data_IF_623374634854
#
_entry.id   IF_623374634854
#
_cell.length_a   1.000
_cell.length_b   1.000
_cell.length_c   1.000
_cell.angle_alpha   90.00
_cell.angle_beta   90.00
_cell.angle_gamma   90.00
#
_symmetry.space_group_name_H-M   'P 1'
#
loop_
_entity.id
_entity.type
_entity.pdbx_description
1 polymer ?
#
# COMPACT_ATOMS: atom_id res chain seq x y z
N UNK A 1 -26.23 53.32 -25.13
CA UNK A 1 -27.19 54.27 -23.56
C UNK A 1 -28.86 53.63 -23.44
N UNK A 2 -29.14 53.48 -22.16
CA UNK A 2 -30.44 53.01 -21.92
C UNK A 2 -30.71 51.40 -21.86
N UNK A 3 -31.31 50.54 -21.32
CA UNK A 3 -31.34 50.43 -19.68
C UNK A 3 -32.80 49.81 -19.45
N UNK A 4 -32.04 48.91 -18.51
CA UNK A 4 -33.16 48.11 -17.28
C UNK A 4 -34.41 46.62 -18.27
N UNK A 5 -34.55 46.45 -17.47
CA UNK A 5 -34.57 45.86 -16.03
C UNK A 5 -35.20 43.99 -15.94
N UNK A 6 -34.54 43.65 -15.18
CA UNK A 6 -34.92 42.00 -14.47
C UNK A 6 -35.57 42.48 -13.99
N UNK A 7 -37.34 41.02 -13.26
CA UNK A 7 -36.74 40.10 -12.12
C UNK A 7 -37.07 38.43 -12.93
N UNK A 8 -36.42 37.47 -12.28
CA UNK A 8 -36.78 36.14 -11.99
C UNK A 8 -36.89 35.88 -10.61
N UNK A 9 -37.93 35.28 -9.77
CA UNK A 9 -38.53 34.98 -8.63
C UNK A 9 -37.98 34.21 -8.05
N UNK A 10 -37.34 34.14 -6.41
CA UNK A 10 -37.71 33.14 -5.86
C UNK A 10 -38.77 32.81 -4.80
N UNK A 11 -38.69 31.97 -4.47
CA UNK A 11 -39.85 30.95 -3.64
C UNK A 11 -39.07 29.97 -2.63
N UNK A 12 -38.72 30.50 -1.54
CA UNK A 12 -38.38 29.44 -0.84
C UNK A 12 -39.42 28.49 -0.04
N UNK A 13 -39.68 27.31 0.55
CA UNK A 13 -39.91 26.80 1.65
C UNK A 13 -40.63 25.40 1.42
N UNK A 14 -39.69 24.46 2.06
CA UNK A 14 -39.89 22.95 2.50
C UNK A 14 -39.89 22.62 3.90
N UNK A 15 -40.90 21.90 4.84
CA UNK A 15 -40.64 21.87 6.05
C UNK A 15 -41.69 20.42 6.36
N UNK A 16 -40.54 19.88 7.62
CA UNK A 16 -41.22 18.90 8.21
C UNK A 16 -42.45 19.18 9.29
N UNK A 17 -42.79 17.96 9.84
CA UNK A 17 -42.23 16.80 10.10
C UNK A 17 -43.34 15.69 10.48
N UNK A 18 -43.27 14.18 10.91
CA UNK A 18 -43.59 13.03 12.00
C UNK A 18 -43.33 11.74 11.44
N UNK A 19 -43.17 10.65 12.28
CA UNK A 19 -43.21 10.15 13.34
C UNK A 19 -42.69 8.98 13.99
N UNK A 20 -42.31 9.35 15.16
CA UNK A 20 -41.49 8.19 15.86
C UNK A 20 -42.19 6.83 15.89
N UNK A 21 -40.86 5.79 16.25
CA UNK A 21 -41.27 4.00 17.24
C UNK A 21 -39.65 4.02 17.68
N UNK A 22 -39.69 3.24 18.70
CA UNK A 22 -38.37 2.57 20.06
C UNK A 22 -37.27 1.76 19.21
N UNK A 23 -36.20 2.07 19.52
CA UNK A 23 -35.38 1.39 20.75
C UNK A 23 -35.00 -0.29 20.95
N UNK A 24 -34.18 -0.81 20.36
CA UNK A 24 -33.67 -1.89 20.97
C UNK A 24 -32.00 -2.71 20.06
N UNK A 25 -31.41 -3.02 20.10
CA UNK A 25 -30.37 -3.52 21.37
C UNK A 25 -29.29 -4.50 21.31
N UNK A 26 -28.66 -4.77 22.04
CA UNK A 26 -27.24 -5.44 22.21
C UNK A 26 -25.75 -5.26 21.38
N UNK A 27 -24.97 -4.99 21.69
CA UNK A 27 -23.38 -5.35 21.55
C UNK A 27 -23.79 -7.02 22.27
N UNK A 28 -23.04 -7.45 21.41
CA UNK A 28 -21.36 -7.65 21.93
C UNK A 28 -20.76 -7.87 20.72
N UNK A 29 -18.76 -7.87 20.48
CA UNK A 29 -17.93 -8.80 19.85
C UNK A 29 -16.64 -8.18 20.19
N UNK A 30 -15.95 -8.24 21.03
CA UNK A 30 -14.58 -8.45 21.25
C UNK A 30 -14.50 -9.35 20.27
N UNK A 31 -13.39 -8.92 19.33
CA UNK A 31 -12.78 -9.94 18.34
C UNK A 31 -11.40 -9.22 17.68
N UNK A 32 -10.71 -8.81 18.23
CA UNK A 32 -9.15 -8.54 17.70
C UNK A 32 -8.56 -8.62 16.35
N UNK A 33 -9.47 -7.46 15.98
CA UNK A 33 -8.51 -7.27 14.84
C UNK A 33 -7.38 -7.70 14.93
N UNK A 34 -6.93 -8.51 13.89
CA UNK A 34 -5.69 -9.17 13.36
C UNK A 34 -5.32 -7.67 12.63
N UNK A 35 -3.93 -6.82 12.94
CA UNK A 35 -3.76 -6.23 11.57
C UNK A 35 -3.33 -6.89 10.56
N UNK A 36 -4.32 -6.93 9.26
CA UNK A 36 -4.29 -7.50 8.32
C UNK A 36 -2.98 -6.63 7.74
N UNK A 37 -2.08 -8.22 7.27
CA UNK A 37 -0.94 -7.59 6.28
C UNK A 37 -1.46 -7.88 4.81
N UNK A 38 -2.19 -7.32 4.59
CA UNK A 38 -2.97 -6.38 3.61
C UNK A 38 -2.34 -6.91 2.62
N UNK A 39 -2.59 -8.10 1.44
CA UNK A 39 -1.56 -8.60 0.61
C UNK A 39 -1.10 -7.15 -0.54
N UNK A 40 -0.16 -6.93 -0.38
CA UNK A 40 0.13 -5.58 -0.77
C UNK A 40 -0.51 -5.30 -2.40
N UNK A 41 -1.48 -4.18 -2.78
CA UNK A 41 -2.32 -4.50 -4.03
C UNK A 41 -1.44 -3.85 -4.64
N UNK A 42 -0.38 -4.54 -5.37
CA UNK A 42 0.52 -4.66 -6.57
C UNK A 42 -0.39 -4.08 -8.19
N UNK A 43 -0.17 -3.40 -8.65
CA UNK A 43 -0.73 -2.76 -9.67
C UNK A 43 -1.41 -4.06 -10.57
N UNK A 44 -2.92 -4.44 -10.42
CA UNK A 44 -3.00 -5.68 -10.90
C UNK A 44 -3.70 -5.68 -12.27
N UNK A 45 -3.56 -4.14 -13.15
CA UNK A 45 -3.86 -3.85 -14.43
C UNK A 45 -2.55 -3.71 -15.30
N UNK A 46 -1.44 -4.56 -14.71
CA UNK A 46 -0.21 -5.07 -15.61
C UNK A 46 0.45 -6.74 -15.66
N UNK A 47 -0.49 -7.17 -16.27
CA UNK A 47 -0.59 -8.86 -16.15
C UNK A 47 1.21 -9.30 -16.23
N UNK A 48 2.12 -8.45 -16.67
CA UNK A 48 3.52 -8.67 -17.27
C UNK A 48 4.43 -8.63 -15.68
N UNK A 49 4.43 -7.40 -15.41
CA UNK A 49 5.01 -7.08 -14.25
C UNK A 49 4.58 -7.86 -12.82
N UNK A 50 2.80 -8.31 -13.04
CA UNK A 50 2.89 -9.40 -12.14
C UNK A 50 3.12 -11.06 -11.73
N UNK A 51 3.05 -11.17 -13.31
CA UNK A 51 3.85 -12.16 -13.23
C UNK A 51 5.80 -12.42 -13.31
N UNK A 52 5.97 -11.14 -13.61
CA UNK A 52 7.59 -10.89 -13.41
C UNK A 52 7.79 -11.03 -11.77
N UNK A 53 7.18 -10.06 -10.80
CA UNK A 53 7.25 -10.30 -9.43
C UNK A 53 7.11 -11.76 -8.95
N UNK A 54 6.23 -12.38 -9.50
CA UNK A 54 5.90 -13.51 -9.13
C UNK A 54 7.00 -14.40 -9.15
N UNK A 55 7.07 -14.57 -9.86
CA UNK A 55 8.82 -15.13 -10.31
C UNK A 55 9.62 -14.76 -9.92
N UNK A 56 9.91 -12.94 -9.65
CA UNK A 56 10.64 -12.98 -8.20
C UNK A 56 10.75 -13.98 -6.83
N UNK A 57 9.38 -13.65 -6.43
CA UNK A 57 9.21 -14.71 -5.26
C UNK A 57 9.55 -15.74 -5.29
N UNK A 58 8.98 -16.05 -6.06
CA UNK A 58 9.46 -17.97 -6.23
C UNK A 58 10.85 -18.51 -6.35
N UNK A 59 11.79 -17.19 -6.68
CA UNK A 59 13.26 -17.45 -7.31
C UNK A 59 13.46 -17.41 -5.31
N UNK A 60 12.77 -16.17 -4.66
CA UNK A 60 13.68 -16.26 -3.10
C UNK A 60 13.33 -17.53 -3.07
N UNK A 61 11.60 -17.91 -2.78
CA UNK A 61 11.17 -19.29 -1.88
C UNK A 61 12.40 -20.28 -2.48
N UNK A 62 12.33 -20.84 -3.32
CA UNK A 62 12.81 -21.65 -3.57
C UNK A 62 14.66 -21.50 -3.71
N UNK A 63 14.96 -20.30 -3.63
CA UNK A 63 16.25 -19.97 -2.68
C UNK A 63 16.39 -20.45 -1.20
N UNK A 64 15.36 -19.87 -0.77
CA UNK A 64 15.03 -20.13 0.76
C UNK A 64 15.13 -21.82 1.26
N UNK A 65 14.38 -22.55 0.24
CA UNK A 65 14.37 -24.04 0.70
C UNK A 65 15.45 -24.99 0.57
N UNK A 66 16.39 -24.07 -0.70
CA UNK A 66 17.61 -24.91 -1.13
C UNK A 66 18.66 -24.54 0.03
N UNK A 67 18.88 -23.35 -0.02
CA UNK A 67 20.19 -22.91 0.69
C UNK A 67 20.24 -23.41 2.76
N UNK A 68 20.79 -23.25 3.06
CA UNK A 68 21.54 -23.00 4.56
C UNK A 68 20.85 -21.69 5.14
N UNK A 69 19.97 -21.99 6.19
CA UNK A 69 19.73 -20.38 7.11
C UNK A 69 20.58 -19.50 7.26
N UNK A 70 21.81 -19.80 7.51
CA UNK A 70 22.47 -18.86 7.36
C UNK A 70 23.40 -18.15 6.29
N UNK A 71 23.30 -18.94 5.28
CA UNK A 71 23.35 -18.22 3.91
C UNK A 71 21.94 -17.35 3.15
N UNK A 72 21.32 -17.76 3.75
CA UNK A 72 19.67 -16.96 3.64
C UNK A 72 19.77 -15.77 3.93
N UNK A 73 20.51 -15.94 5.29
CA UNK A 73 20.38 -14.45 6.39
C UNK A 73 21.27 -13.83 5.46
N UNK A 74 22.84 -14.05 5.06
CA UNK A 74 23.82 -13.35 4.85
C UNK A 74 23.20 -12.48 3.33
N UNK A 75 22.79 -13.47 2.54
CA UNK A 75 22.27 -13.09 0.96
C UNK A 75 20.91 -11.72 1.58
N UNK A 76 19.84 -12.37 2.40
CA UNK A 76 19.45 -10.71 2.69
C UNK A 76 19.93 -9.76 3.11
N UNK A 77 20.72 -9.84 3.85
CA UNK A 77 21.47 -8.86 4.99
C UNK A 77 22.16 -8.08 3.48
N UNK A 78 22.91 -8.44 2.40
CA UNK A 78 23.53 -7.80 1.16
C UNK A 78 22.39 -7.32 0.31
N UNK A 79 21.94 -8.03 0.22
CA UNK A 79 21.04 -7.51 -0.68
C UNK A 79 20.23 -6.12 -0.34
N UNK A 80 19.73 -6.71 1.22
CA UNK A 80 19.16 -5.19 1.72
C UNK A 80 20.05 -4.40 1.82
N UNK A 81 21.22 -4.00 2.10
CA UNK A 81 22.18 -3.19 1.69
C UNK A 81 22.26 -2.43 0.61
N UNK A 82 22.75 -3.38 -0.38
CA UNK A 82 22.50 -3.03 -1.91
C UNK A 82 21.10 -2.07 -2.23
N UNK A 83 19.84 -2.23 -1.64
CA UNK A 83 18.44 -1.82 -1.91
C UNK A 83 18.36 -0.27 -1.35
N UNK A 84 19.07 -0.20 -0.24
CA UNK A 84 19.38 1.01 0.72
C UNK A 84 20.27 1.94 0.06
N UNK A 85 21.17 1.62 -0.56
CA UNK A 85 22.31 2.31 -1.30
C UNK A 85 21.26 2.61 -2.38
N UNK A 86 20.72 2.10 -3.24
CA UNK A 86 20.26 2.83 -4.58
C UNK A 86 18.88 3.65 -4.29
N UNK A 87 18.64 4.04 -3.09
CA UNK A 87 17.55 4.90 -2.73
C UNK A 87 17.66 6.61 -3.47
N UNK A 88 18.94 6.89 -3.53
CA UNK A 88 19.25 8.48 -4.13
C UNK A 88 19.71 8.29 -5.70
N UNK A 89 20.45 6.96 -6.05
CA UNK A 89 20.00 6.94 -7.30
C UNK A 89 18.62 6.59 -8.19
N UNK A 90 17.98 6.27 -7.77
CA UNK A 90 16.48 5.60 -8.06
C UNK A 90 15.66 6.93 -7.99
N UNK A 91 15.81 7.65 -6.94
CA UNK A 91 15.25 8.47 -6.78
C UNK A 91 15.46 9.96 -7.99
N UNK A 92 16.79 10.22 -7.75
CA UNK A 92 17.49 10.89 -9.14
C UNK A 92 16.95 10.80 -10.32
N UNK A 93 17.12 9.55 -10.56
CA UNK A 93 16.58 9.26 -12.02
C UNK A 93 15.14 9.30 -12.42
N UNK A 94 13.85 8.82 -11.19
CA UNK A 94 13.04 8.48 -12.13
C UNK A 94 11.83 9.98 -11.40
N UNK A 95 12.51 10.43 -10.52
CA UNK A 95 11.92 11.79 -9.57
C UNK A 95 12.45 13.17 -9.36
N UNK A 96 13.82 13.25 -9.97
CA UNK A 96 14.52 14.47 -10.15
C UNK A 96 13.30 15.57 -9.85
N UNK A 97 12.11 15.90 -10.90
CA UNK A 97 10.87 16.85 -10.75
C UNK A 97 10.17 16.64 -9.86
N UNK A 98 10.66 16.09 -9.18
CA UNK A 98 9.38 15.40 -8.01
C UNK A 98 9.51 16.20 -6.30
N UNK A 99 8.46 16.61 -5.87
CA UNK A 99 8.94 17.24 -4.41
C UNK A 99 9.51 16.37 -3.67
N UNK A 100 10.02 16.64 -2.52
CA UNK A 100 10.67 15.45 -1.29
C UNK A 100 9.76 14.60 -0.62
N UNK A 101 8.32 14.84 -0.48
CA UNK A 101 7.02 14.14 -0.11
C UNK A 101 6.56 13.25 -1.36
N UNK A 102 6.74 13.49 -2.25
CA UNK A 102 5.89 12.47 -3.62
C UNK A 102 7.41 11.63 -3.94
N UNK A 103 8.63 11.99 -3.33
CA UNK A 103 9.67 10.96 -3.88
C UNK A 103 9.15 9.94 -2.24
N UNK A 104 9.65 10.49 -1.45
CA UNK A 104 9.65 9.38 -0.25
C UNK A 104 8.06 8.41 0.04
N UNK A 105 7.24 9.41 -1.21
CA UNK A 105 6.06 8.24 -1.53
C UNK A 105 6.26 7.27 -2.73
N UNK A 106 6.57 7.32 -3.47
CA UNK A 106 7.58 6.90 -4.41
C UNK A 106 8.27 5.49 -4.28
N UNK A 107 9.67 6.26 -3.21
CA UNK A 107 10.09 5.19 -2.31
C UNK A 107 9.68 4.15 -1.68
N UNK A 108 8.51 4.47 -0.90
CA UNK A 108 7.93 3.43 -0.04
C UNK A 108 7.13 2.65 -1.03
N UNK A 109 6.44 3.03 -1.89
CA UNK A 109 6.00 1.97 -2.43
C UNK A 109 7.05 0.72 -3.56
N UNK A 110 8.06 0.95 -3.84
CA UNK A 110 9.65 0.18 -4.20
C UNK A 110 9.57 -0.70 -2.83
N UNK A 111 9.80 0.33 -1.69
CA UNK A 111 10.12 -0.64 -0.15
C UNK A 111 9.30 -1.54 0.04
N UNK A 112 7.74 -1.21 -0.12
CA UNK A 112 6.91 -2.44 -0.04
C UNK A 112 6.53 -3.29 -1.42
N UNK A 113 6.69 -3.11 -2.35
CA UNK A 113 7.30 -4.05 -3.45
C UNK A 113 8.57 -5.56 -3.03
N UNK A 114 9.53 -4.58 -2.41
CA UNK A 114 10.66 -5.24 -2.28
C UNK A 114 10.79 -6.35 -0.93
N UNK A 115 9.94 -5.74 -0.12
CA UNK A 115 9.38 -6.26 0.81
C UNK A 115 8.15 -7.78 1.13
N UNK A 116 7.57 -7.46 -0.31
CA UNK A 116 7.13 -8.26 -0.68
C UNK A 116 7.79 -9.60 -1.01
N UNK A 117 8.62 -9.14 -2.04
CA UNK A 117 9.29 -10.02 -2.84
C UNK A 117 10.59 -11.16 -1.87
N UNK A 118 11.21 -10.58 -0.42
CA UNK A 118 11.82 -10.73 0.09
C UNK A 118 11.23 -11.93 1.35
N UNK A 119 9.28 -11.53 0.76
CA UNK A 119 8.68 -12.18 2.46
C UNK A 119 9.28 -13.90 2.93
N UNK A 120 9.78 -14.39 1.70
CA UNK A 120 10.18 -15.64 2.26
C UNK A 120 11.29 -15.89 3.23
N UNK A 121 12.47 -15.14 2.87
CA UNK A 121 13.35 -14.75 3.50
C UNK A 121 12.99 -14.38 4.75
N UNK A 122 12.41 -13.44 5.09
CA UNK A 122 12.25 -12.65 6.34
C UNK A 122 10.76 -13.84 6.99
N UNK A 123 10.40 -14.60 6.93
CA UNK A 123 9.69 -15.36 7.26
C UNK A 123 10.58 -16.35 7.98
N UNK A 124 11.63 -17.20 6.83
CA UNK A 124 12.68 -17.84 7.71
C UNK A 124 13.60 -17.11 8.67
N UNK A 125 13.72 -16.39 9.06
CA UNK A 125 14.45 -14.70 9.82
C UNK A 125 12.84 -14.91 11.59
N UNK A 126 11.69 -14.98 11.04
CA UNK A 126 11.14 -14.91 12.11
C UNK A 126 11.03 -16.13 13.36
N UNK A 127 10.85 -16.84 12.28
CA UNK A 127 10.66 -18.41 13.22
C UNK A 127 11.87 -18.98 13.92
N UNK A 128 13.07 -18.19 13.50
CA UNK A 128 14.58 -18.89 13.72
C UNK A 128 14.99 -17.97 15.22
N UNK A 129 13.49 -16.76 16.03
CA UNK A 129 14.26 -15.60 16.51
C UNK A 129 12.83 -15.77 17.68
#
# INVERSE_FOLDING_TARGET
MNQNLIPLGLKHKSARPKTSSKKSSNTPSDKKSSKDARPLKIPTDNISLNAFFAILQLMVDSFTCTQSKEVSINGYNMINAEFIALKDPVLNHFTSNFSNKKQEKFWHKITMIFSHILQPISNLIQIAS
#
